data_IF_646752973172
#
_entry.id   IF_646752973172
#
_cell.length_a   1.000
_cell.length_b   1.000
_cell.length_c   1.000
_cell.angle_alpha   90.00
_cell.angle_beta   90.00
_cell.angle_gamma   90.00
#
_symmetry.space_group_name_H-M   'P 1'
#
loop_
_entity.id
_entity.type
_entity.pdbx_description
1 polymer ?
#
# COMPACT_ATOMS: atom_id res chain seq x y z
N UNK A 1 -25.50 29.23 -7.91
CA UNK A 1 -24.32 30.55 -8.33
C UNK A 1 -23.87 30.52 -7.38
N UNK A 2 -22.79 31.07 -6.99
CA UNK A 2 -21.73 31.40 -5.98
C UNK A 2 -22.08 32.65 -5.49
N UNK A 3 -21.58 32.44 -3.53
CA UNK A 3 -21.17 33.20 -2.38
C UNK A 3 -21.34 32.83 -0.91
N UNK A 4 -19.94 32.66 -0.53
CA UNK A 4 -18.59 32.97 -0.23
C UNK A 4 -19.30 33.96 1.03
N UNK A 5 -18.82 33.44 1.94
CA UNK A 5 -17.73 34.89 3.51
C UNK A 5 -18.88 35.13 4.28
N UNK A 6 -19.11 35.65 5.59
CA UNK A 6 -18.18 35.28 6.71
C UNK A 6 -18.39 35.88 7.55
N UNK A 7 -19.10 35.68 9.05
CA UNK A 7 -18.81 36.33 10.17
C UNK A 7 -19.12 35.29 11.42
N UNK A 8 -17.82 35.24 11.80
CA UNK A 8 -16.69 35.61 13.33
C UNK A 8 -18.28 36.03 14.36
N UNK A 9 -18.35 35.13 14.99
CA UNK A 9 -19.06 35.03 16.54
C UNK A 9 -18.49 33.72 17.14
N UNK A 10 -17.90 33.62 18.12
CA UNK A 10 -17.42 34.41 19.49
C UNK A 10 -16.23 34.02 19.78
N UNK A 11 -14.86 35.82 20.11
CA UNK A 11 -14.08 35.40 20.49
C UNK A 11 -14.84 36.34 22.22
N UNK A 12 -14.21 35.28 23.23
CA UNK A 12 -14.53 35.76 24.65
C UNK A 12 -14.98 34.23 25.24
N UNK A 13 -13.97 33.19 26.08
CA UNK A 13 -14.25 33.76 27.44
C UNK A 13 -12.75 33.32 28.10
N UNK A 14 -12.49 34.18 28.94
CA UNK A 14 -11.47 34.53 29.86
C UNK A 14 -11.04 33.36 30.62
N UNK A 15 -9.80 32.94 30.66
CA UNK A 15 -8.38 32.71 31.60
C UNK A 15 -9.67 32.84 33.20
N UNK A 16 -9.04 31.41 33.53
CA UNK A 16 -9.33 31.38 35.34
C UNK A 16 -7.91 30.47 35.52
N UNK A 17 -6.81 30.79 36.58
CA UNK A 17 -5.66 30.38 36.61
C UNK A 17 -5.95 28.57 37.74
N UNK A 18 -5.29 28.03 37.46
CA UNK A 18 -4.41 27.20 38.30
C UNK A 18 -3.42 26.56 37.71
N UNK A 19 -2.13 26.80 38.55
CA UNK A 19 -0.88 26.20 37.96
C UNK A 19 -0.88 24.75 38.57
N UNK A 20 -1.87 23.76 38.36
CA UNK A 20 -1.53 22.23 38.94
C UNK A 20 0.19 22.21 38.53
N UNK A 21 0.57 21.84 39.83
CA UNK A 21 1.55 21.96 39.58
C UNK A 21 2.08 20.69 38.98
N UNK A 22 3.07 20.73 37.62
CA UNK A 22 3.91 20.25 36.80
C UNK A 22 5.15 19.59 37.33
N UNK A 23 4.47 17.80 38.07
CA UNK A 23 5.30 16.48 38.37
C UNK A 23 5.21 15.50 37.11
N UNK A 24 5.53 15.93 36.26
CA UNK A 24 5.57 15.16 34.89
C UNK A 24 6.81 15.71 33.69
N UNK A 25 8.22 15.56 34.35
CA UNK A 25 9.01 16.08 33.81
C UNK A 25 9.88 14.75 33.06
N UNK A 26 9.81 13.64 33.20
CA UNK A 26 10.71 12.49 32.48
C UNK A 26 9.98 11.20 31.94
N UNK A 27 8.62 10.91 32.54
CA UNK A 27 7.82 10.28 31.52
C UNK A 27 7.76 10.09 29.77
N UNK A 28 7.70 11.57 29.59
CA UNK A 28 7.09 11.61 27.88
C UNK A 28 8.27 11.44 27.30
N UNK A 29 9.84 11.62 27.48
CA UNK A 29 10.92 11.07 26.89
C UNK A 29 11.23 9.70 26.08
N UNK A 30 10.63 8.64 27.13
CA UNK A 30 10.84 7.51 26.85
C UNK A 30 9.49 6.70 26.11
N UNK A 31 8.49 7.46 26.67
CA UNK A 31 7.16 6.85 25.65
C UNK A 31 7.30 7.52 23.97
N UNK A 32 8.06 8.56 23.92
CA UNK A 32 8.47 8.99 22.54
C UNK A 32 9.19 7.98 21.66
N UNK A 33 10.39 7.71 22.41
CA UNK A 33 11.51 7.12 22.17
C UNK A 33 11.10 5.64 21.71
N UNK A 34 10.14 4.88 22.72
CA UNK A 34 9.42 3.97 22.14
C UNK A 34 8.24 3.74 21.80
N UNK A 35 7.69 4.73 20.98
CA UNK A 35 6.63 4.83 19.71
C UNK A 35 7.62 4.92 18.87
N UNK A 36 8.65 5.99 18.81
CA UNK A 36 9.79 6.10 17.52
C UNK A 36 10.32 4.30 17.04
N UNK A 37 10.80 3.83 18.22
CA UNK A 37 11.19 2.44 18.26
C UNK A 37 10.40 1.77 17.20
N UNK A 38 8.97 1.57 17.72
CA UNK A 38 7.57 0.26 17.53
C UNK A 38 7.14 1.22 15.98
N UNK A 39 7.31 2.05 15.70
CA UNK A 39 6.86 2.75 14.64
C UNK A 39 8.07 2.16 13.22
N UNK A 40 9.32 2.58 13.76
CA UNK A 40 10.67 1.67 13.35
C UNK A 40 10.34 0.38 12.40
N UNK A 41 10.41 -0.50 13.42
CA UNK A 41 10.09 -2.14 13.71
C UNK A 41 8.88 -2.13 12.17
N UNK A 42 8.15 -1.42 12.88
CA UNK A 42 6.04 -1.44 11.91
C UNK A 42 6.88 -1.46 10.23
N UNK A 43 7.67 -0.34 10.40
CA UNK A 43 7.93 0.42 8.95
C UNK A 43 8.93 -0.94 8.22
N UNK A 44 9.62 -1.19 8.91
CA UNK A 44 10.31 -2.51 8.70
C UNK A 44 10.08 -3.84 8.23
N UNK A 45 9.10 -4.53 9.50
CA UNK A 45 8.49 -5.49 8.68
C UNK A 45 7.27 -5.27 7.59
N UNK A 46 6.94 -3.84 7.48
CA UNK A 46 5.79 -3.92 6.23
C UNK A 46 7.14 -3.80 5.18
N UNK A 47 7.78 -2.96 4.98
CA UNK A 47 9.24 -3.18 3.69
C UNK A 47 9.19 -4.14 3.78
N UNK A 48 9.44 -5.63 4.60
CA UNK A 48 9.95 -6.62 4.32
C UNK A 48 8.77 -7.73 3.64
N UNK A 49 7.58 -7.45 3.83
CA UNK A 49 6.82 -8.38 3.73
C UNK A 49 6.32 -7.48 2.02
N UNK A 50 6.13 -6.30 1.55
CA UNK A 50 6.12 -5.88 0.41
C UNK A 50 7.57 -6.30 -0.62
N UNK A 51 8.87 -6.21 -0.20
CA UNK A 51 9.96 -7.50 -0.95
C UNK A 51 9.32 -8.80 -1.06
N UNK A 52 8.94 -9.27 -0.37
CA UNK A 52 8.56 -11.27 -0.44
C UNK A 52 7.13 -11.11 -1.11
N UNK A 53 6.50 -10.18 -1.31
CA UNK A 53 5.30 -9.35 -1.75
C UNK A 53 5.54 -9.92 -3.42
N UNK A 54 6.73 -9.32 -3.91
CA UNK A 54 6.80 -8.52 -4.72
C UNK A 54 7.76 -9.55 -5.56
N UNK A 55 8.69 -10.69 -4.90
CA UNK A 55 9.61 -11.74 -5.17
C UNK A 55 8.69 -12.91 -5.76
N UNK A 56 7.48 -12.90 -4.88
CA UNK A 56 6.63 -14.42 -5.47
C UNK A 56 5.42 -13.49 -6.66
N UNK A 57 5.61 -12.60 -6.55
CA UNK A 57 4.84 -11.94 -7.86
C UNK A 57 5.38 -11.98 -9.45
N UNK A 58 6.79 -11.45 -8.94
CA UNK A 58 7.36 -11.94 -10.13
C UNK A 58 7.72 -13.36 -10.55
N UNK A 59 7.87 -14.42 -9.44
CA UNK A 59 8.07 -15.85 -10.25
C UNK A 59 6.65 -16.35 -10.29
N UNK A 60 5.03 -15.58 -10.34
CA UNK A 60 4.31 -16.01 -10.82
C UNK A 60 3.72 -15.49 -12.16
N UNK A 61 4.95 -14.42 -12.39
CA UNK A 61 4.96 -13.82 -13.48
C UNK A 61 5.80 -14.59 -14.65
N UNK A 62 6.66 -15.07 -14.18
CA UNK A 62 7.98 -15.89 -15.24
C UNK A 62 7.30 -17.45 -15.30
N UNK A 63 6.36 -18.30 -14.46
CA UNK A 63 5.39 -19.59 -14.84
C UNK A 63 4.48 -18.56 -15.86
N UNK A 64 4.32 -18.21 -15.70
CA UNK A 64 2.58 -17.28 -16.89
C UNK A 64 3.71 -17.41 -18.30
N UNK A 65 4.35 -16.91 -18.08
CA UNK A 65 5.17 -16.47 -19.39
C UNK A 65 5.62 -18.00 -19.94
N UNK A 66 6.05 -18.94 -19.01
CA UNK A 66 6.73 -20.24 -19.65
C UNK A 66 5.24 -20.95 -20.34
N UNK A 67 4.43 -20.92 -19.32
CA UNK A 67 2.77 -21.89 -20.15
C UNK A 67 2.59 -20.75 -20.92
N UNK A 68 2.60 -19.51 -21.45
CA UNK A 68 2.37 -18.80 -22.26
C UNK A 68 3.09 -19.42 -23.89
N UNK A 69 4.36 -19.51 -23.55
CA UNK A 69 5.12 -19.90 -24.41
C UNK A 69 4.82 -21.19 -25.03
N UNK A 70 4.76 -21.87 -24.24
CA UNK A 70 4.38 -23.93 -24.41
C UNK A 70 2.28 -23.42 -24.90
N UNK A 71 1.65 -22.43 -25.11
CA UNK A 71 0.64 -22.61 -25.77
C UNK A 71 -0.66 -22.85 -24.93
N UNK A 72 -0.23 -22.73 -23.32
CA UNK A 72 -1.17 -23.47 -22.38
C UNK A 72 -1.74 -21.77 -21.45
N UNK A 73 -2.43 -21.19 -22.79
CA UNK A 73 -3.06 -19.54 -22.17
C UNK A 73 -3.77 -19.68 -21.29
N UNK A 74 -4.46 -20.91 -20.83
CA UNK A 74 -5.16 -20.23 -19.62
C UNK A 74 -5.06 -20.73 -18.36
N UNK A 75 -3.46 -21.69 -18.38
CA UNK A 75 -2.58 -21.20 -17.33
C UNK A 75 -2.05 -20.43 -17.06
N UNK A 76 -1.56 -19.65 -18.21
CA UNK A 76 -0.73 -18.69 -18.26
C UNK A 76 -1.81 -17.48 -17.73
N UNK A 77 -3.12 -17.14 -18.06
CA UNK A 77 -4.35 -16.73 -17.59
C UNK A 77 -3.94 -16.56 -16.24
N UNK A 78 -4.31 -17.67 -15.61
CA UNK A 78 -4.55 -17.82 -14.18
C UNK A 78 -3.41 -17.33 -13.34
N UNK A 79 -1.91 -17.32 -13.87
CA UNK A 79 -0.69 -17.19 -13.33
C UNK A 79 -0.15 -15.66 -12.79
N UNK A 80 -0.88 -15.20 -14.35
CA UNK A 80 -0.94 -13.87 -14.45
C UNK A 80 -1.63 -13.15 -13.22
N UNK A 81 -2.83 -13.69 -13.09
CA UNK A 81 -3.91 -13.41 -12.02
C UNK A 81 -3.45 -13.71 -11.21
N UNK A 82 -2.47 -14.61 -10.46
CA UNK A 82 -1.96 -14.95 -9.24
C UNK A 82 -1.14 -13.67 -8.73
N UNK A 83 -0.25 -13.04 -9.73
CA UNK A 83 0.85 -12.21 -9.54
C UNK A 83 0.52 -11.14 -9.22
N UNK A 84 -0.88 -10.58 -10.45
CA UNK A 84 -1.55 -9.25 -10.00
C UNK A 84 -2.30 -9.51 -8.65
N UNK A 85 -2.57 -10.47 -7.63
CA UNK A 85 -3.08 -10.49 -6.65
C UNK A 85 -1.81 -10.05 -5.35
N UNK A 86 -1.07 -10.67 -5.40
CA UNK A 86 0.09 -10.18 -4.34
C UNK A 86 1.18 -8.94 -4.87
N UNK A 87 1.09 -8.84 -6.03
CA UNK A 87 2.27 -7.61 -6.20
C UNK A 87 2.36 -6.53 -5.93
N UNK A 88 3.64 -6.03 -5.46
CA UNK A 88 3.49 -4.66 -4.28
C UNK A 88 3.59 -3.42 -4.98
N UNK A 89 4.01 -3.28 -6.14
CA UNK A 89 4.65 -2.41 -7.43
C UNK A 89 3.71 -2.24 -8.55
N UNK A 90 4.25 -1.10 -8.06
CA UNK A 90 2.49 -0.33 -10.04
C UNK A 90 3.16 -0.85 -11.24
N UNK A 91 4.58 -0.55 -10.81
CA UNK A 91 5.48 -0.84 -12.68
C UNK A 91 5.01 -2.25 -12.96
N UNK A 92 5.50 -3.08 -11.68
CA UNK A 92 5.13 -4.31 -12.27
C UNK A 92 3.57 -4.75 -12.55
N UNK A 93 2.90 -4.38 -11.72
CA UNK A 93 1.56 -4.39 -11.98
C UNK A 93 0.89 -3.88 -13.27
N UNK A 94 1.49 -3.54 -14.08
CA UNK A 94 1.24 -2.15 -15.39
C UNK A 94 1.73 -3.33 -16.08
N UNK A 95 3.20 -3.89 -16.45
CA UNK A 95 3.56 -4.88 -17.45
C UNK A 95 2.63 -5.97 -17.07
N UNK A 96 2.32 -7.30 -15.50
CA UNK A 96 1.37 -7.68 -15.78
C UNK A 96 0.16 -7.84 -15.97
N UNK A 97 -0.39 -6.42 -16.32
CA UNK A 97 -1.77 -6.25 -16.72
C UNK A 97 -1.82 -6.27 -18.37
N UNK A 98 -0.64 -5.32 -18.90
CA UNK A 98 -0.66 -5.52 -20.49
C UNK A 98 0.02 -7.03 -20.94
N UNK A 99 0.36 -7.63 -20.46
CA UNK A 99 0.57 -9.72 -20.66
C UNK A 99 -0.18 -10.41 -20.91
N UNK A 100 -1.39 -10.18 -19.53
CA UNK A 100 -2.72 -10.56 -18.89
C UNK A 100 -3.67 -10.46 -20.40
N UNK A 101 -3.87 -8.92 -20.51
CA UNK A 101 -4.37 -8.33 -21.64
C UNK A 101 -4.38 -9.71 -22.95
N UNK A 102 -3.20 -9.40 -23.45
CA UNK A 102 -2.52 -10.20 -24.62
C UNK A 102 -2.79 -11.39 -24.70
N UNK A 103 -2.86 -12.01 -23.25
CA UNK A 103 -2.83 -13.40 -23.14
C UNK A 103 -4.67 -13.47 -23.05
N UNK A 104 -5.33 -12.94 -23.10
CA UNK A 104 -6.92 -12.85 -22.71
C UNK A 104 -7.78 -12.35 -24.28
N UNK A 105 -6.65 -11.75 -24.93
CA UNK A 105 -6.93 -11.44 -26.68
C UNK A 105 -6.58 -12.79 -27.09
N UNK A 106 -5.34 -13.29 -27.07
CA UNK A 106 -5.43 -14.50 -28.02
C UNK A 106 -6.44 -15.53 -27.62
N UNK A 107 -7.05 -15.91 -26.07
CA UNK A 107 -7.66 -16.88 -25.23
C UNK A 107 -9.04 -16.31 -26.16
N UNK A 108 -9.73 -14.99 -26.55
CA UNK A 108 -10.75 -14.88 -27.28
C UNK A 108 -11.09 -14.88 -28.71
N UNK A 109 -9.64 -14.92 -29.42
CA UNK A 109 -9.39 -15.55 -30.82
C UNK A 109 -9.32 -17.06 -31.20
N UNK A 110 -8.70 -17.69 -30.27
CA UNK A 110 -8.76 -19.27 -30.66
C UNK A 110 -9.43 -20.13 -30.30
N UNK A 111 -10.91 -19.58 -29.63
CA UNK A 111 -12.12 -20.32 -28.87
C UNK A 111 -13.12 -19.87 -30.38
#
# INVERSE_FOLDING_TARGET
>A
MLRLLSAFCCLAVLLAATPAVRADGLSAYGEQSEGDAAARKAAREHAAYLSDANEYSLKYMQEAREYRSLGRYELARQRYLQALSICADDATAQILRRELDGVDLLLRTMR
#
